data_IF_556704239214
#
_entry.id   IF_556704239214
#
_cell.length_a   1.000
_cell.length_b   1.000
_cell.length_c   1.000
_cell.angle_alpha   90.00
_cell.angle_beta   90.00
_cell.angle_gamma   90.00
#
_symmetry.space_group_name_H-M   'P 1'
#
loop_
_entity.id
_entity.type
_entity.pdbx_description
1 polymer ?
#
# COMPACT_ATOMS: atom_id res chain seq x y z
N UNK A 1 -18.21 -0.69 4.05
CA UNK A 1 -16.96 -0.04 3.73
C UNK A 1 -15.53 -0.98 4.15
N UNK A 2 -15.07 -1.70 3.89
CA UNK A 2 -13.34 -1.88 4.59
C UNK A 2 -12.34 -1.99 2.96
N UNK A 3 -11.75 -0.73 3.19
CA UNK A 3 -10.18 -0.75 1.94
C UNK A 3 -9.22 -1.74 2.36
N UNK A 4 -9.61 -3.07 2.25
CA UNK A 4 -8.79 -3.97 2.67
C UNK A 4 -8.59 -4.86 1.31
N UNK A 5 -8.26 -4.65 0.54
CA UNK A 5 -8.06 -5.69 -0.72
C UNK A 5 -6.59 -5.61 -1.13
N UNK A 6 -5.25 -6.29 -0.33
CA UNK A 6 -4.43 -6.77 -0.48
C UNK A 6 -4.77 -8.11 -1.57
N UNK A 7 -5.15 -8.46 -2.42
CA UNK A 7 -5.04 -9.74 -3.52
C UNK A 7 -3.78 -10.46 -3.58
N UNK A 8 -3.19 -11.43 -2.88
CA UNK A 8 -2.13 -12.40 -2.75
C UNK A 8 -1.72 -13.32 -3.87
N UNK A 9 -3.32 -13.04 -4.76
CA UNK A 9 -3.52 -14.00 -5.51
C UNK A 9 -2.93 -14.15 -6.74
N UNK A 10 -1.73 -13.19 -7.05
CA UNK A 10 -0.87 -13.12 -7.97
C UNK A 10 0.43 -14.18 -7.36
N UNK A 11 0.26 -15.35 -8.52
CA UNK A 11 1.25 -16.16 -8.15
C UNK A 11 2.87 -15.25 -8.86
N UNK A 12 3.10 -14.10 -8.71
CA UNK A 12 4.16 -13.36 -9.54
C UNK A 12 4.76 -12.76 -8.08
N UNK A 13 6.39 -12.57 -8.48
CA UNK A 13 7.03 -12.07 -7.35
C UNK A 13 7.10 -11.06 -6.62
N UNK A 14 5.57 -10.42 -6.61
CA UNK A 14 5.43 -9.63 -5.92
C UNK A 14 3.68 -9.33 -4.95
N UNK A 15 3.76 -8.54 -3.73
CA UNK A 15 2.55 -8.57 -3.26
C UNK A 15 1.99 -7.17 -3.59
N UNK A 16 0.91 -6.65 -4.00
CA UNK A 16 0.21 -5.08 -4.44
C UNK A 16 -0.24 -5.18 -3.17
N UNK A 17 -0.08 -4.10 -3.24
CA UNK A 17 -0.87 -3.63 -1.75
C UNK A 17 -2.24 -2.39 -2.33
N UNK A 18 -3.13 -2.12 -1.96
CA UNK A 18 -4.28 -0.99 -2.65
C UNK A 18 -4.34 0.14 -1.42
N UNK A 19 -3.74 1.09 -1.30
CA UNK A 19 -3.79 2.20 -0.50
C UNK A 19 -4.70 3.22 -1.02
N UNK A 20 -6.30 3.35 0.13
CA UNK A 20 -7.32 4.11 -0.14
C UNK A 20 -6.77 6.00 0.00
N UNK A 21 -6.76 6.66 -0.81
CA UNK A 21 -6.59 8.38 0.09
C UNK A 21 -7.88 8.62 0.21
N UNK A 22 -7.89 9.73 0.54
CA UNK A 22 -9.16 10.35 1.51
C UNK A 22 -9.41 11.35 -0.31
N UNK A 23 -10.59 11.71 -0.72
CA UNK A 23 -11.25 11.93 -1.66
C UNK A 23 -10.82 13.03 -2.34
N UNK A 24 -10.72 13.92 -3.08
CA UNK A 24 -9.46 14.69 -3.96
C UNK A 24 -8.05 14.95 -3.67
N UNK A 25 -7.75 13.75 -2.95
CA UNK A 25 -6.79 13.69 -2.92
C UNK A 25 -5.35 13.34 -4.70
N UNK A 26 -4.48 14.06 -4.68
CA UNK A 26 -4.16 13.95 -5.78
C UNK A 26 -2.70 12.74 -5.76
N UNK A 27 -2.79 11.51 -6.78
CA UNK A 27 -1.32 10.98 -5.76
C UNK A 27 0.16 11.45 -6.31
N UNK A 28 0.06 12.46 -7.40
CA UNK A 28 1.24 13.53 -7.50
C UNK A 28 2.00 14.33 -5.95
N UNK A 29 1.18 14.53 -5.08
CA UNK A 29 1.93 14.90 -3.44
C UNK A 29 2.36 13.64 -2.79
N UNK A 30 2.23 12.33 -3.05
CA UNK A 30 2.65 11.05 -2.26
C UNK A 30 3.81 11.04 -2.52
N UNK A 31 5.10 11.34 -2.19
CA UNK A 31 6.52 10.61 -1.75
C UNK A 31 6.38 9.33 -1.50
N UNK A 32 7.05 8.72 -2.92
CA UNK A 32 6.72 6.78 -2.65
C UNK A 32 7.65 6.58 -2.00
N UNK A 33 9.11 7.85 -1.70
CA UNK A 33 9.92 7.02 -1.25
C UNK A 33 9.94 6.90 0.53
N UNK A 34 8.79 7.67 0.95
CA UNK A 34 8.12 7.87 2.21
C UNK A 34 7.35 6.67 2.71
N UNK A 35 6.35 6.19 1.77
CA UNK A 35 6.51 4.57 2.09
C UNK A 35 7.08 2.95 2.21
N UNK A 36 6.32 3.19 3.21
CA UNK A 36 7.07 1.61 3.75
C UNK A 36 5.69 0.67 4.73
N UNK A 37 5.92 -0.43 4.24
CA UNK A 37 5.16 -1.21 4.74
C UNK A 37 5.60 -2.22 5.97
N UNK A 38 4.75 -2.15 7.23
CA UNK A 38 4.93 -2.57 8.51
C UNK A 38 6.57 -1.47 8.85
N UNK A 39 6.01 -0.27 8.52
CA UNK A 39 7.43 0.84 8.89
C UNK A 39 8.97 0.44 8.08
N UNK A 40 9.16 -0.90 7.89
CA UNK A 40 10.15 -1.48 7.57
C UNK A 40 10.24 -1.85 5.85
N UNK A 41 9.77 -2.40 5.38
CA UNK A 41 10.17 -3.04 4.01
C UNK A 41 9.36 -1.81 2.84
N UNK A 42 10.63 -1.23 2.41
CA UNK A 42 10.29 -0.54 1.27
C UNK A 42 9.67 -1.15 -0.08
N UNK A 43 8.87 0.11 -0.68
CA UNK A 43 8.77 -0.49 -2.21
C UNK A 43 9.81 -1.11 -3.29
N UNK A 44 9.46 -2.21 -3.74
CA UNK A 44 10.51 -2.59 -4.95
C UNK A 44 10.87 -1.33 -5.69
N UNK A 45 12.19 -1.21 -5.76
CA UNK A 45 12.80 -0.13 -6.93
C UNK A 45 12.08 -0.15 -8.23
N UNK A 46 11.97 1.32 -8.24
CA UNK A 46 11.66 1.28 -9.83
C UNK A 46 9.83 1.03 -9.97
N UNK A 47 9.74 0.60 -9.01
CA UNK A 47 7.63 0.37 -8.53
C UNK A 47 7.05 2.10 -9.37
N UNK A 48 6.27 1.83 -9.88
CA UNK A 48 5.48 3.22 -10.20
C UNK A 48 4.38 2.94 -9.65
N UNK A 49 4.16 4.13 -8.73
CA UNK A 49 3.00 4.28 -7.98
C UNK A 49 1.82 4.54 -9.29
N UNK A 50 1.03 3.27 -9.38
CA UNK A 50 -0.25 4.02 -10.43
C UNK A 50 -1.40 3.83 -9.48
N UNK A 51 -2.51 4.66 -10.34
CA UNK A 51 -4.01 5.45 -9.92
C UNK A 51 -4.58 4.53 -10.65
N UNK A 52 -5.57 3.80 -9.60
CA UNK A 52 -6.66 3.16 -9.94
C UNK A 52 -8.21 3.27 -9.07
N UNK A 53 -9.21 2.92 -9.23
CA UNK A 53 -10.15 2.93 -8.31
C UNK A 53 -10.81 1.65 -8.42
N UNK A 54 -10.10 0.68 -7.41
CA UNK A 54 -9.98 -0.35 -7.15
C UNK A 54 -11.30 -1.01 -6.76
N UNK A 55 -12.18 -0.41 -6.27
CA UNK A 55 -13.27 -0.81 -5.32
C UNK A 55 -14.17 0.56 -6.02
N UNK A 56 -14.03 0.95 -7.35
CA UNK A 56 -15.05 1.75 -8.17
C UNK A 56 -15.74 2.68 -7.17
N UNK A 57 -15.62 3.27 -6.00
CA UNK A 57 -16.17 4.60 -5.19
C UNK A 57 -15.81 5.72 -5.77
N UNK A 58 -14.98 5.53 -6.65
CA UNK A 58 -14.14 7.06 -7.38
C UNK A 58 -13.67 7.75 -6.86
N UNK A 59 -12.83 7.50 -5.54
CA UNK A 59 -11.37 7.69 -5.27
C UNK A 59 -10.65 6.89 -5.85
N UNK A 60 -9.68 7.80 -6.35
CA UNK A 60 -8.25 7.28 -6.19
C UNK A 60 -7.43 6.44 -5.65
N UNK A 61 -7.33 5.03 -5.73
CA UNK A 61 -6.31 4.13 -5.02
C UNK A 61 -4.85 4.56 -5.70
N UNK A 62 -4.06 4.49 -4.38
CA UNK A 62 -2.70 3.99 -4.82
C UNK A 62 -1.91 2.46 -4.99
N UNK A 63 -1.64 2.09 -6.20
CA UNK A 63 -1.04 0.63 -6.01
C UNK A 63 0.09 0.46 -6.20
N UNK A 64 0.49 0.15 -5.44
CA UNK A 64 2.04 -0.63 -4.43
C UNK A 64 2.62 -1.38 -4.56
N UNK A 65 3.82 -2.26 -4.96
CA UNK A 65 4.16 -3.24 -4.42
C UNK A 65 5.53 -3.66 -3.86
N UNK A 66 5.63 -4.20 -3.23
CA UNK A 66 6.67 -4.74 -2.22
C UNK A 66 7.00 -6.19 -2.63
N UNK A 67 8.47 -6.93 -2.19
CA UNK A 67 8.94 -7.79 -2.62
C UNK A 67 8.44 -8.82 -1.59
N UNK A 68 7.94 -10.07 -2.30
CA UNK A 68 6.72 -10.96 -1.84
C UNK A 68 8.04 -11.85 -0.68
N UNK A 69 9.13 -12.23 -1.23
CA UNK A 69 10.37 -13.01 -0.57
C UNK A 69 10.45 -12.16 1.15
N UNK A 70 10.31 -10.80 0.81
CA UNK A 70 10.61 -9.69 1.77
C UNK A 70 9.32 -9.90 2.82
N UNK A 71 8.48 -9.51 2.35
CA UNK A 71 7.24 -9.88 2.99
C UNK A 71 6.67 -10.64 4.04
N UNK A 72 6.87 -11.72 3.07
CA UNK A 72 7.02 -13.32 3.42
C UNK A 72 7.33 -13.91 5.28
N UNK A 73 8.55 -12.73 5.35
CA UNK A 73 9.50 -12.88 6.63
C UNK A 73 9.15 -12.45 7.33
N UNK A 74 7.49 -11.41 7.49
CA UNK A 74 7.14 -10.98 8.63
C UNK A 74 6.02 -11.65 9.15
N UNK A 75 5.64 -12.80 8.39
CA UNK A 75 4.75 -14.03 8.80
C UNK A 75 4.88 -14.73 9.19
N UNK A 76 5.34 -15.06 10.37
CA UNK A 76 5.87 -16.50 11.35
C UNK A 76 4.74 -17.62 11.75
N UNK A 77 3.39 -17.32 11.11
CA UNK A 77 2.44 -18.36 11.20
C UNK A 77 1.65 -17.54 10.42
N UNK A 78 0.34 -19.22 9.58
CA UNK A 78 -1.03 -19.12 8.98
C UNK A 78 -1.56 -18.30 9.99
N UNK A 79 -2.50 -16.99 9.54
CA UNK A 79 -3.47 -16.22 10.43
C UNK A 79 -3.74 -14.87 9.29
N UNK A 80 -4.33 -14.16 9.85
CA UNK A 80 -4.42 -12.61 9.47
C UNK A 80 -3.86 -11.99 9.67
N UNK A 81 -3.00 -10.92 9.19
CA UNK A 81 -2.15 -10.22 9.33
C UNK A 81 -2.63 -9.01 8.87
N UNK A 82 -2.80 -7.34 9.93
CA UNK A 82 -2.89 -5.85 9.00
C UNK A 82 -1.51 -5.50 9.13
N UNK A 83 -1.58 -5.12 7.63
CA UNK A 83 -0.46 -4.48 6.98
C UNK A 83 -1.05 -3.10 7.35
N UNK A 84 0.09 -2.59 7.55
CA UNK A 84 0.33 -0.69 7.78
C UNK A 84 1.18 -0.28 7.39
N UNK A 85 0.98 0.73 6.10
CA UNK A 85 1.65 1.45 5.35
C UNK A 85 1.27 3.08 5.47
N UNK A 86 2.12 3.48 6.38
CA UNK A 86 2.50 4.75 6.50
C UNK A 86 2.82 5.45 5.19
N UNK A 87 2.68 6.77 5.29
CA UNK A 87 2.94 7.86 3.62
C UNK A 87 3.16 9.48 4.37
N UNK A 88 3.61 9.62 3.49
CA UNK A 88 3.63 11.39 3.68
C UNK A 88 3.10 11.91 2.03
N UNK A 89 2.19 13.09 2.42
CA UNK A 89 1.95 13.59 1.29
C UNK A 89 2.88 15.08 1.04
N UNK A 90 2.81 15.62 0.08
CA UNK A 90 3.27 17.12 0.26
C UNK A 90 2.01 18.12 -0.39
N UNK A 91 1.67 18.80 0.14
CA UNK A 91 0.49 19.99 0.07
C UNK A 91 0.62 20.91 0.10
N UNK A 92 0.85 22.18 -0.98
CA UNK A 92 1.35 23.61 -0.83
C UNK A 92 2.23 23.97 0.12
N UNK A 93 3.66 22.70 0.14
CA UNK A 93 4.40 23.27 0.59
C UNK A 93 5.05 22.43 2.08
N UNK A 94 3.57 21.71 2.63
CA UNK A 94 3.72 21.28 3.95
C UNK A 94 3.99 19.92 3.37
N UNK A 95 4.74 19.31 4.34
CA UNK A 95 4.40 17.67 3.96
C UNK A 95 3.64 17.09 5.54
N UNK A 96 2.64 16.65 4.89
CA UNK A 96 1.34 15.81 5.63
C UNK A 96 1.41 13.99 6.06
N UNK A 97 1.60 13.86 7.03
CA UNK A 97 1.59 12.06 6.93
C UNK A 97 0.12 11.25 7.05
N UNK A 98 0.21 10.29 6.50
CA UNK A 98 -0.89 9.74 6.47
C UNK A 98 -0.43 8.47 6.49
N UNK A 99 -1.54 7.40 7.21
CA UNK A 99 -1.71 5.79 7.80
C UNK A 99 -2.59 4.80 6.72
N UNK A 100 -1.96 3.86 6.21
CA UNK A 100 -2.84 2.89 5.52
C UNK A 100 -3.26 1.71 6.04
N UNK A 101 -4.14 1.14 6.32
CA UNK A 101 -3.92 -0.36 6.87
C UNK A 101 -4.69 -0.87 5.63
N UNK A 102 -4.31 -2.02 5.78
CA UNK A 102 -4.71 -3.53 4.49
C UNK A 102 -4.86 -5.11 5.70
N UNK A 103 -5.74 -5.58 5.16
CA UNK A 103 -5.44 -6.96 6.07
C UNK A 103 -5.01 -8.46 4.63
N UNK A 104 -4.18 -8.70 5.03
CA UNK A 104 -3.93 -9.98 4.91
C UNK A 104 -3.90 -11.19 5.39
N UNK A 105 -4.53 -12.39 4.84
CA UNK A 105 -4.40 -13.54 4.96
C UNK A 105 -3.38 -14.63 4.17
N UNK A 106 -2.91 -15.43 5.55
CA UNK A 106 -1.15 -16.27 4.95
C UNK A 106 -1.81 -17.43 5.47
N UNK A 107 -2.12 -18.57 4.47
CA UNK A 107 -2.25 -19.59 4.56
C UNK A 107 -0.62 -20.99 4.73
#
# INVERSE_FOLDING_TARGET
MDPNVLSPTSKGKYITGYVGLPAGFNVSFIDPSSLRLNDAIPLVPGTRVTIGDHDSDGIPDLIVKFDRQIVKTLFTKPGNYTLHIPGNYVRSGNTVPFEAFDSVYVR
#
